data_IF_280811761996
#
_entry.id   IF_280811761996
#
_cell.length_a   1.000
_cell.length_b   1.000
_cell.length_c   1.000
_cell.angle_alpha   90.00
_cell.angle_beta   90.00
_cell.angle_gamma   90.00
#
_symmetry.space_group_name_H-M   'P 1'
#
loop_
_entity.id
_entity.type
_entity.pdbx_description
1 polymer ?
#
# COMPACT_ATOMS: atom_id res chain seq x y z
N UNK A 1 -41.08 -2.89 -7.59
CA UNK A 1 -40.05 -3.22 -6.78
C UNK A 1 -39.50 -2.11 -6.28
N UNK A 2 -38.99 -1.81 -4.97
CA UNK A 2 -38.50 -0.58 -4.56
C UNK A 2 -36.99 -0.97 -4.96
N UNK A 3 -36.76 0.70 -5.36
CA UNK A 3 -34.81 0.32 -5.72
C UNK A 3 -34.61 0.59 -4.61
N UNK A 4 -33.55 0.46 -3.93
CA UNK A 4 -32.73 0.44 -3.22
C UNK A 4 -31.45 1.58 -3.48
N UNK A 5 -32.11 2.79 -3.02
CA UNK A 5 -31.65 4.02 -2.92
C UNK A 5 -30.52 4.00 -1.80
N UNK A 6 -29.09 2.43 -2.39
CA UNK A 6 -28.11 2.40 -1.22
C UNK A 6 -27.24 4.05 -1.27
N UNK A 7 -27.38 4.70 -0.91
CA UNK A 7 -26.43 6.04 -0.38
C UNK A 7 -25.21 5.49 -0.38
N UNK A 8 -24.38 5.53 -1.07
CA UNK A 8 -22.82 4.77 -1.09
C UNK A 8 -22.70 5.73 0.61
N UNK A 9 -22.20 4.78 1.53
CA UNK A 9 -21.37 5.48 2.75
C UNK A 9 -20.35 5.86 2.31
N UNK A 10 -19.95 6.98 3.10
CA UNK A 10 -18.65 7.33 2.73
C UNK A 10 -17.52 6.48 3.77
N UNK A 11 -16.40 6.54 3.27
CA UNK A 11 -15.64 5.44 4.59
C UNK A 11 -14.93 6.57 5.01
N UNK A 12 -15.85 5.79 6.29
CA UNK A 12 -16.07 6.71 7.79
C UNK A 12 -14.47 6.98 8.81
N UNK A 13 -13.79 5.11 8.36
CA UNK A 13 -12.27 5.28 9.14
C UNK A 13 -11.41 5.96 8.06
N UNK A 14 -11.52 5.76 6.96
CA UNK A 14 -10.56 6.39 6.21
C UNK A 14 -10.91 7.73 5.86
N UNK A 15 -11.73 8.62 5.95
CA UNK A 15 -12.26 9.68 6.24
C UNK A 15 -11.37 10.28 7.65
N UNK A 16 -11.88 9.79 8.66
CA UNK A 16 -11.58 9.94 10.23
C UNK A 16 -10.27 10.10 10.17
N UNK A 17 -9.16 8.86 9.99
CA UNK A 17 -7.73 8.81 9.84
C UNK A 17 -7.24 9.40 8.86
N UNK A 18 -7.78 10.40 7.98
CA UNK A 18 -7.44 11.35 6.85
C UNK A 18 -7.37 12.58 7.77
N UNK A 19 -8.12 12.71 8.66
CA UNK A 19 -8.08 14.29 9.06
C UNK A 19 -6.79 14.69 10.40
N UNK A 20 -6.37 13.68 10.57
CA UNK A 20 -5.25 13.39 11.90
C UNK A 20 -3.97 13.59 11.11
N UNK A 21 -2.68 14.78 11.95
CA UNK A 21 -1.51 14.98 11.37
C UNK A 21 -0.49 13.63 12.14
N UNK A 22 0.43 13.40 10.91
CA UNK A 22 1.39 12.20 10.90
C UNK A 22 0.80 10.69 10.27
N UNK A 23 -0.90 11.18 9.83
CA UNK A 23 -0.83 9.69 9.49
C UNK A 23 -1.37 10.20 7.91
N UNK A 24 0.00 8.98 7.35
CA UNK A 24 -0.31 8.98 5.59
C UNK A 24 -1.91 8.26 5.62
N UNK A 25 -2.45 9.04 4.64
CA UNK A 25 -3.73 7.52 3.81
C UNK A 25 -3.90 7.46 2.46
N UNK A 26 -3.42 6.43 2.10
CA UNK A 26 -3.61 6.04 0.77
C UNK A 26 -4.63 6.27 -0.28
N UNK A 27 -4.86 7.08 -1.26
CA UNK A 27 -6.46 6.71 -1.99
C UNK A 27 -7.10 7.79 -1.25
N UNK A 28 -6.75 8.50 -0.12
CA UNK A 28 -7.78 9.53 0.60
C UNK A 28 -7.54 11.00 -0.31
N UNK A 29 -8.73 11.07 -0.77
CA UNK A 29 -8.73 13.00 -0.94
C UNK A 29 -8.29 13.53 -0.05
N UNK A 30 -8.96 13.42 0.72
CA UNK A 30 -8.94 14.86 1.92
C UNK A 30 -7.48 14.90 2.74
N UNK A 31 -6.89 13.71 2.64
CA UNK A 31 -5.38 13.47 2.74
C UNK A 31 -4.53 14.38 1.80
N UNK A 32 -4.87 14.56 0.87
CA UNK A 32 -3.95 14.42 -0.32
C UNK A 32 -4.32 16.01 -0.37
N UNK A 33 -5.84 16.56 -0.15
CA UNK A 33 -6.14 17.66 -0.61
C UNK A 33 -5.48 19.18 0.84
N UNK A 34 -5.63 18.22 2.22
CA UNK A 34 -5.01 18.53 3.47
C UNK A 34 -3.16 19.07 3.41
N UNK A 35 -2.65 18.02 2.47
CA UNK A 35 -0.90 18.29 2.11
C UNK A 35 -0.58 19.22 1.09
N UNK A 36 -1.90 19.57 0.21
CA UNK A 36 -1.83 20.46 -0.55
C UNK A 36 -1.33 19.66 -1.96
N UNK A 37 -1.42 18.50 -2.19
CA UNK A 37 -1.71 17.54 -3.54
C UNK A 37 -2.34 18.31 -4.32
N UNK A 38 -1.98 18.15 -5.85
CA UNK A 38 -3.09 18.51 -6.94
C UNK A 38 -3.87 17.19 -7.31
N UNK A 39 -2.89 16.33 -6.96
CA UNK A 39 -3.61 14.67 -7.43
C UNK A 39 -4.37 13.63 -6.19
N UNK A 40 -4.78 12.84 -6.04
CA UNK A 40 -4.71 11.69 -5.24
C UNK A 40 -3.79 10.77 -4.56
N UNK A 41 -3.04 10.99 -3.73
CA UNK A 41 -1.78 10.25 -3.58
C UNK A 41 -1.93 8.60 -3.22
N UNK A 42 -1.02 8.07 -3.44
CA UNK A 42 -1.30 6.61 -3.20
C UNK A 42 -0.04 6.08 -3.01
N UNK A 43 0.47 5.27 -2.12
CA UNK A 43 1.91 4.84 -1.39
C UNK A 43 1.98 3.16 -2.05
N UNK A 44 2.66 2.92 -2.98
CA UNK A 44 2.92 1.52 -3.65
C UNK A 44 4.40 0.71 -3.50
N UNK A 45 4.20 -0.07 -2.49
CA UNK A 45 5.64 -1.12 -2.40
C UNK A 45 5.79 -1.89 -3.50
N UNK A 46 7.25 -1.90 -3.58
CA UNK A 46 7.63 -3.01 -4.88
C UNK A 46 8.38 -3.77 -4.21
N UNK A 47 8.38 -5.18 -3.99
CA UNK A 47 9.14 -6.08 -4.02
C UNK A 47 9.22 -7.60 -4.75
N UNK A 48 10.42 -7.91 -4.57
CA UNK A 48 10.75 -9.00 -5.50
C UNK A 48 11.32 -10.34 -4.55
N UNK A 49 10.99 -11.44 -5.14
CA UNK A 49 11.55 -12.96 -4.54
C UNK A 49 13.13 -12.93 -4.69
N UNK A 50 13.93 -13.21 -4.07
CA UNK A 50 15.04 -14.16 -4.55
C UNK A 50 15.42 -14.79 -5.42
N UNK A 51 16.39 -14.68 -6.34
CA UNK A 51 16.48 -15.72 -7.27
C UNK A 51 16.79 -17.19 -7.17
N UNK A 52 17.33 -17.39 -5.98
CA UNK A 52 17.48 -18.77 -5.96
C UNK A 52 16.60 -19.63 -5.84
N UNK A 53 15.23 -19.54 -5.41
CA UNK A 53 14.28 -20.10 -4.73
C UNK A 53 13.48 -20.25 -6.15
N UNK A 54 13.19 -21.54 -6.59
CA UNK A 54 11.90 -21.98 -7.80
C UNK A 54 11.00 -21.42 -6.90
N UNK A 55 9.77 -20.71 -7.28
CA UNK A 55 8.21 -20.56 -7.01
C UNK A 55 7.84 -22.27 -6.75
N UNK A 56 6.83 -22.86 -6.31
CA UNK A 56 6.03 -24.29 -6.46
C UNK A 56 5.43 -23.91 -7.57
N UNK A 57 5.38 -25.13 -8.19
CA UNK A 57 4.01 -25.17 -9.82
C UNK A 57 3.11 -24.89 -9.39
N UNK A 58 2.55 -25.27 -8.04
CA UNK A 58 1.03 -25.62 -7.46
C UNK A 58 0.46 -23.96 -7.14
N UNK A 59 -0.91 -23.20 -8.02
CA UNK A 59 -1.34 -22.16 -7.47
C UNK A 59 -1.56 -21.83 -5.78
N UNK A 60 -1.77 -22.85 -4.38
CA UNK A 60 -1.94 -22.74 -3.76
C UNK A 60 -0.79 -23.27 -2.87
N UNK A 61 0.10 -23.96 -2.82
CA UNK A 61 1.63 -23.36 -2.81
C UNK A 61 2.22 -22.03 -2.95
N UNK A 62 1.68 -21.75 -4.22
CA UNK A 62 2.74 -20.30 -4.32
C UNK A 62 2.11 -19.59 -3.28
N UNK A 63 0.47 -19.90 -2.77
CA UNK A 63 -0.09 -18.24 -1.64
C UNK A 63 0.35 -18.89 -0.59
N UNK A 64 1.25 -19.78 0.21
CA UNK A 64 2.04 -20.26 1.13
C UNK A 64 3.26 -20.37 0.85
N UNK A 65 3.99 -20.13 0.20
CA UNK A 65 5.04 -19.68 -0.45
C UNK A 65 5.98 -18.44 0.45
N UNK A 66 5.94 -18.52 1.44
CA UNK A 66 6.57 -17.30 2.31
C UNK A 66 8.21 -17.12 2.28
N UNK A 67 8.32 -16.57 1.55
CA UNK A 67 10.05 -16.12 1.38
C UNK A 67 10.01 -14.85 2.29
N UNK A 68 10.67 -15.18 3.74
CA UNK A 68 11.56 -14.94 4.29
C UNK A 68 12.36 -13.61 4.26
N UNK A 69 12.56 -13.51 2.63
CA UNK A 69 13.53 -12.59 1.90
C UNK A 69 13.13 -11.86 0.83
N UNK A 70 11.65 -11.45 0.95
CA UNK A 70 11.51 -10.47 -0.06
C UNK A 70 11.98 -9.14 -0.01
N UNK A 71 12.63 -8.85 -0.91
CA UNK A 71 13.52 -7.18 -1.00
C UNK A 71 12.94 -6.15 -1.67
N UNK A 72 12.59 -5.10 -0.67
CA UNK A 72 12.08 -4.50 -1.39
C UNK A 72 12.87 -3.22 -1.61
N UNK A 73 13.67 -3.01 -2.60
CA UNK A 73 14.20 -2.34 -3.23
C UNK A 73 14.02 -0.42 -3.46
N UNK A 74 12.36 -0.16 -3.64
CA UNK A 74 12.37 0.86 -3.25
C UNK A 74 10.61 1.02 -3.39
N UNK A 75 9.89 1.73 -3.08
CA UNK A 75 8.83 2.47 -3.26
C UNK A 75 8.06 3.17 -4.30
N UNK A 76 6.94 3.53 -4.45
CA UNK A 76 6.72 4.27 -5.36
C UNK A 76 5.45 5.36 -5.08
N UNK A 77 5.29 7.15 -4.40
CA UNK A 77 4.33 7.67 -4.26
C UNK A 77 3.67 8.07 -5.39
N UNK A 78 2.60 7.20 -5.65
CA UNK A 78 1.88 7.81 -7.17
C UNK A 78 0.91 8.83 -6.59
N UNK A 79 0.75 10.06 -7.59
CA UNK A 79 -0.36 11.31 -7.27
C UNK A 79 -1.37 10.78 -8.84
N UNK A 80 -2.32 10.45 -8.51
CA UNK A 80 -3.14 10.02 -9.58
C UNK A 80 -4.14 11.44 -9.99
N UNK A 81 -4.22 11.46 -11.45
CA UNK A 81 -5.48 13.02 -11.82
C UNK A 81 -6.44 12.42 -12.43
N UNK A 82 -7.19 13.63 -12.48
CA UNK A 82 -8.54 13.06 -12.98
C UNK A 82 -8.41 13.44 -14.83
N UNK A 83 -7.52 14.55 -15.01
CA UNK A 83 -7.23 14.53 -16.49
C UNK A 83 -6.30 14.62 -16.90
N UNK A 84 -5.34 14.56 -18.40
CA UNK A 84 -3.62 14.54 -18.51
C UNK A 84 -3.09 16.19 -18.31
N UNK A 85 -4.23 17.17 -18.90
CA UNK A 85 -3.71 18.47 -19.16
C UNK A 85 -3.15 18.74 -17.61
N UNK A 86 -4.21 18.11 -16.19
CA UNK A 86 -3.20 18.13 -15.19
C UNK A 86 -1.62 17.45 -15.00
N UNK A 87 -1.22 16.47 -15.29
CA UNK A 87 -0.64 15.83 -15.70
C UNK A 87 0.53 16.73 -16.19
N UNK A 88 0.23 16.81 -17.37
CA UNK A 88 1.41 17.62 -18.36
C UNK A 88 1.71 19.18 -17.63
N UNK A 89 0.78 19.68 -17.00
CA UNK A 89 1.09 20.97 -15.81
C UNK A 89 1.31 20.50 -14.30
N UNK A 90 1.91 19.00 -14.28
CA UNK A 90 2.03 18.84 -12.75
C UNK A 90 3.46 19.25 -12.25
N UNK A 91 3.33 20.05 -11.10
CA UNK A 91 4.52 20.28 -10.53
C UNK A 91 5.07 19.47 -9.46
N UNK A 92 6.10 19.04 -9.59
CA UNK A 92 6.33 18.06 -8.86
C UNK A 92 6.57 18.30 -6.85
N UNK A 93 7.01 19.74 -7.37
CA UNK A 93 7.23 20.57 -5.92
C UNK A 93 6.18 20.55 -4.67
N UNK A 94 5.00 20.44 -5.21
CA UNK A 94 3.89 20.13 -4.23
C UNK A 94 3.91 19.07 -3.43
N UNK A 95 4.39 18.18 -4.25
CA UNK A 95 4.87 16.75 -3.58
C UNK A 95 6.20 15.93 -2.93
N UNK A 96 6.89 17.14 -3.12
CA UNK A 96 8.27 16.64 -2.28
C UNK A 96 8.72 16.68 -0.57
N UNK A 97 7.89 17.45 0.08
CA UNK A 97 8.10 17.48 1.41
C UNK A 97 7.47 16.13 1.97
N UNK A 98 6.47 15.21 1.14
CA UNK A 98 5.64 14.62 1.52
C UNK A 98 6.50 12.90 1.10
N UNK A 99 7.26 13.11 0.08
CA UNK A 99 8.11 11.92 -1.30
C UNK A 99 9.51 12.84 0.39
N UNK A 100 9.93 12.85 0.41
CA UNK A 100 11.35 13.27 1.48
C UNK A 100 11.40 12.28 2.31
N UNK A 101 9.78 12.72 3.07
CA UNK A 101 9.81 12.46 4.19
C UNK A 101 9.06 10.46 3.91
N UNK A 102 7.99 10.21 3.62
CA UNK A 102 8.28 8.61 3.00
C UNK A 102 9.29 7.97 2.99
N UNK A 103 10.61 8.38 2.24
CA UNK A 103 11.77 7.94 1.81
C UNK A 103 13.06 7.91 3.40
N UNK A 104 12.59 8.95 3.76
CA UNK A 104 13.18 8.89 5.31
C UNK A 104 12.90 8.21 6.19
N UNK A 105 11.59 7.93 6.76
CA UNK A 105 10.86 7.18 7.61
C UNK A 105 10.84 5.45 6.90
N UNK A 106 10.76 5.32 5.87
CA UNK A 106 10.85 4.25 5.62
C UNK A 106 12.40 3.40 5.17
N UNK A 107 13.00 4.20 4.81
CA UNK A 107 15.16 3.84 4.93
C UNK A 107 14.85 3.94 3.30
N UNK A 108 14.26 3.82 2.31
CA UNK A 108 13.81 3.27 0.84
C UNK A 108 13.56 4.34 0.36
N UNK A 109 14.16 4.43 -0.94
CA UNK A 109 14.25 5.20 -2.04
C UNK A 109 12.70 5.39 -2.72
N UNK A 110 11.93 6.78 -2.80
CA UNK A 110 10.33 6.58 -3.13
C UNK A 110 10.34 7.57 -4.38
N UNK A 111 10.01 6.60 -5.15
CA UNK A 111 9.54 7.56 -6.95
C UNK A 111 8.83 8.11 -6.53
N UNK A 112 8.73 9.04 -7.44
CA UNK A 112 7.27 10.03 -8.30
C UNK A 112 6.40 9.99 -9.44
N UNK A 113 5.65 8.96 -9.37
CA UNK A 113 4.63 8.80 -10.57
C UNK A 113 3.30 9.60 -10.33
N UNK A 114 2.87 10.42 -11.21
CA UNK A 114 1.86 11.32 -11.65
C UNK A 114 1.39 10.92 -13.02
N UNK A 115 -0.14 10.69 -13.20
CA UNK A 115 -0.77 10.17 -14.21
C UNK A 115 -1.69 10.07 -14.19
N UNK A 116 -3.12 10.53 -15.40
CA UNK A 116 -4.44 10.41 -15.64
C UNK A 116 -5.17 9.04 -15.67
N UNK A 117 -6.16 9.46 -14.75
CA UNK A 117 -7.09 8.20 -14.59
C UNK A 117 -7.71 7.94 -16.04
N UNK A 118 -7.88 8.88 -16.75
CA UNK A 118 -8.67 8.70 -17.83
C UNK A 118 -7.76 8.77 -19.09
N UNK A 119 -6.78 8.26 -19.26
CA UNK A 119 -6.11 7.82 -19.85
C UNK A 119 -4.79 6.77 -20.02
N UNK A 120 -5.75 5.58 -20.75
CA UNK A 120 -4.90 4.50 -20.69
C UNK A 120 -3.70 4.42 -21.60
N UNK A 121 -3.04 5.73 -22.24
CA UNK A 121 -1.97 5.26 -23.37
C UNK A 121 -0.89 5.82 -22.47
N UNK A 122 -0.55 4.69 -22.29
CA UNK A 122 0.92 4.63 -21.04
C UNK A 122 1.85 5.49 -21.85
N UNK A 123 2.33 5.64 -22.85
CA UNK A 123 3.44 6.64 -23.49
C UNK A 123 2.90 8.02 -22.67
N UNK A 124 2.18 8.60 -22.74
CA UNK A 124 1.91 10.34 -22.89
C UNK A 124 0.80 10.32 -21.31
N UNK A 125 0.27 9.50 -20.92
CA UNK A 125 -0.15 9.70 -19.37
C UNK A 125 0.71 9.82 -17.89
N UNK A 126 1.58 9.85 -17.96
CA UNK A 126 2.58 9.89 -16.81
C UNK A 126 3.62 10.68 -17.30
N UNK A 127 4.20 11.33 -16.19
CA UNK A 127 5.10 11.71 -15.38
C UNK A 127 6.05 11.38 -14.29
N UNK A 128 7.06 10.45 -14.75
CA UNK A 128 7.99 10.14 -13.93
C UNK A 128 9.15 10.49 -13.99
N UNK A 129 9.58 10.78 -12.35
CA UNK A 129 10.47 11.36 -11.54
C UNK A 129 11.78 10.36 -11.06
N UNK A 130 12.89 10.48 -10.93
CA UNK A 130 13.67 9.85 -10.21
C UNK A 130 13.81 10.01 -8.66
N UNK A 131 14.29 8.86 -7.56
CA UNK A 131 14.57 9.42 -6.12
C UNK A 131 15.34 10.86 -5.72
N UNK A 132 15.94 11.48 -6.78
CA UNK A 132 17.23 12.32 -6.17
C UNK A 132 16.51 13.87 -7.50
N UNK A 133 16.38 13.56 -8.60
CA UNK A 133 15.88 14.15 -9.66
C UNK A 133 14.16 14.53 -10.42
N UNK A 134 13.65 15.58 -9.76
CA UNK A 134 12.58 16.18 -10.22
C UNK A 134 12.34 17.00 -11.31
N UNK A 135 13.68 17.57 -11.76
CA UNK A 135 13.89 18.46 -13.10
C UNK A 135 13.85 17.71 -14.68
N UNK A 136 14.03 16.28 -14.34
CA UNK A 136 14.07 15.45 -15.48
C UNK A 136 12.63 14.33 -15.00
N UNK A 137 11.89 14.46 -16.46
CA UNK A 137 10.57 13.57 -16.40
C UNK A 137 11.32 12.81 -17.56
N UNK A 138 11.09 11.11 -16.64
CA UNK A 138 11.62 10.27 -17.87
C UNK A 138 10.32 9.42 -18.82
N UNK A 139 10.54 9.23 -20.03
CA UNK A 139 9.29 8.54 -20.56
C UNK A 139 8.79 7.20 -19.72
N UNK A 140 7.29 6.20 -19.86
CA UNK A 140 6.88 5.59 -18.76
C UNK A 140 7.82 4.38 -19.30
N UNK A 141 8.60 4.18 -20.24
CA UNK A 141 9.14 3.12 -20.73
C UNK A 141 10.73 3.06 -20.10
N UNK A 142 11.23 4.16 -19.97
CA UNK A 142 12.66 4.26 -19.53
C UNK A 142 12.47 4.11 -18.45
N UNK A 143 11.36 5.06 -17.63
CA UNK A 143 11.18 4.26 -15.87
C UNK A 143 11.06 2.96 -15.65
N UNK A 144 10.13 2.38 -16.24
CA UNK A 144 9.96 0.55 -16.64
C UNK A 144 11.05 0.09 -16.66
N UNK A 145 12.29 0.00 -17.87
CA UNK A 145 13.41 -0.21 -17.83
C UNK A 145 14.44 0.34 -16.89
N UNK A 146 14.41 1.45 -16.12
CA UNK A 146 14.87 1.33 -14.78
C UNK A 146 14.80 0.60 -13.64
N UNK A 147 13.43 0.38 -13.39
CA UNK A 147 12.70 -0.27 -12.59
C UNK A 147 13.13 -1.96 -12.55
N UNK A 148 12.95 -2.49 -13.41
CA UNK A 148 13.36 -3.85 -14.22
C UNK A 148 14.54 -4.22 -13.85
N UNK A 149 15.63 -3.09 -13.76
CA UNK A 149 17.19 -3.09 -13.41
C UNK A 149 17.61 -3.20 -12.01
N UNK A 150 16.60 -2.94 -11.32
CA UNK A 150 16.56 -2.79 -9.92
C UNK A 150 16.32 -3.98 -9.35
N UNK A 151 15.46 -5.36 -9.77
CA UNK A 151 15.66 -6.60 -9.35
C UNK A 151 16.98 -7.32 -9.26
N UNK A 152 17.42 -7.94 -8.50
CA UNK A 152 18.06 -9.29 -8.73
C UNK A 152 17.80 -10.13 -9.82
N UNK A 153 18.93 -9.91 -10.48
CA UNK A 153 18.81 -11.17 -11.95
C UNK A 153 19.54 -10.56 -12.92
N UNK A 154 19.96 -11.29 -13.83
CA UNK A 154 19.50 -11.03 -15.35
C UNK A 154 18.69 -11.02 -16.53
N UNK A 155 18.92 -10.65 -17.22
CA UNK A 155 17.59 -9.97 -18.30
C UNK A 155 16.92 -11.60 -19.00
N UNK A 156 18.14 -12.63 -18.91
CA UNK A 156 18.23 -13.58 -20.15
C UNK A 156 17.16 -14.68 -19.99
N UNK A 157 16.37 -15.34 -19.53
CA UNK A 157 15.66 -16.41 -18.53
C UNK A 157 14.33 -15.99 -17.82
N UNK A 158 13.60 -14.80 -18.49
CA UNK A 158 12.30 -14.42 -18.08
C UNK A 158 11.09 -15.70 -18.84
N UNK A 159 10.35 -16.09 -18.59
CA UNK A 159 9.07 -17.06 -19.25
C UNK A 159 8.41 -15.74 -19.65
N UNK A 160 7.50 -15.97 -20.24
CA UNK A 160 6.39 -15.07 -21.05
C UNK A 160 5.14 -14.60 -20.46
N UNK A 161 5.10 -15.54 -18.73
CA UNK A 161 4.15 -14.95 -18.21
C UNK A 161 3.48 -13.63 -17.65
N UNK A 162 3.01 -13.07 -18.35
CA UNK A 162 2.14 -12.17 -18.08
C UNK A 162 1.49 -11.77 -16.23
N UNK A 163 1.52 -11.33 -15.53
CA UNK A 163 1.30 -10.78 -14.34
C UNK A 163 -0.56 -11.27 -14.49
N UNK A 164 -0.71 -11.51 -13.53
CA UNK A 164 -2.30 -12.04 -13.56
C UNK A 164 -3.39 -10.88 -13.38
N UNK A 165 -4.72 -10.70 -13.58
CA UNK A 165 -5.65 -9.73 -13.35
C UNK A 165 -6.29 -9.89 -12.31
N UNK A 166 -5.72 -9.19 -11.58
CA UNK A 166 -6.55 -8.69 -10.19
C UNK A 166 -7.53 -8.06 -10.28
N UNK A 167 -8.61 -7.98 -9.82
CA UNK A 167 -9.98 -7.14 -10.39
C UNK A 167 -10.46 -5.96 -10.04
N UNK A 168 -9.10 -5.10 -10.13
CA UNK A 168 -9.54 -4.18 -10.73
C UNK A 168 -9.34 -4.00 -12.16
N UNK A 169 -10.09 -3.35 -12.89
CA UNK A 169 -10.06 -2.90 -14.23
C UNK A 169 -9.74 -1.53 -14.91
N UNK A 170 -10.02 -0.45 -13.46
CA UNK A 170 -9.99 0.58 -13.93
C UNK A 170 -8.77 1.50 -12.92
N UNK A 171 -7.50 0.60 -12.94
CA UNK A 171 -6.40 1.01 -11.99
C UNK A 171 -5.22 1.30 -13.42
N UNK A 172 -5.06 2.42 -13.54
CA UNK A 172 -4.45 2.61 -14.62
C UNK A 172 -2.87 2.21 -14.36
N UNK A 173 -2.43 2.27 -13.17
CA UNK A 173 -0.78 2.47 -12.72
C UNK A 173 -0.72 1.14 -12.55
N UNK A 174 -1.86 0.18 -12.50
CA UNK A 174 -1.97 -1.48 -12.41
C UNK A 174 -1.78 -1.95 -14.46
N UNK A 175 -2.90 -1.18 -14.72
CA UNK A 175 -2.24 -1.22 -16.33
C UNK A 175 -0.77 -1.50 -16.65
N UNK A 176 -0.33 0.03 -16.18
CA UNK A 176 1.25 0.30 -16.50
C UNK A 176 1.90 -0.67 -15.71
N UNK A 177 1.89 -1.28 -14.87
CA UNK A 177 2.72 -1.85 -14.01
C UNK A 177 2.76 -3.74 -14.54
N UNK A 178 1.77 -3.75 -15.08
CA UNK A 178 1.75 -4.83 -16.01
C UNK A 178 1.99 -5.18 -17.01
N UNK A 179 2.24 -4.11 -18.06
CA UNK A 179 2.38 -3.77 -19.11
C UNK A 179 3.51 -4.09 -19.61
N UNK A 180 4.98 -2.48 -18.43
CA UNK A 180 6.12 -2.59 -18.12
C UNK A 180 6.69 -2.70 -17.72
N UNK A 181 6.66 -3.19 -16.30
CA UNK A 181 7.37 -4.14 -15.18
C UNK A 181 7.09 -5.29 -14.89
N UNK A 182 8.43 -6.11 -14.89
CA UNK A 182 8.34 -7.73 -14.79
C UNK A 182 8.07 -8.32 -13.65
N UNK A 183 7.13 -9.45 -14.27
CA UNK A 183 6.38 -10.19 -13.51
C UNK A 183 7.29 -10.36 -12.05
N UNK A 184 7.93 -10.65 -12.38
CA UNK A 184 8.83 -10.82 -10.38
C UNK A 184 8.76 -9.90 -9.89
N UNK A 185 8.42 -8.34 -10.04
CA UNK A 185 7.85 -7.38 -8.84
C UNK A 185 6.13 -7.84 -8.32
N UNK A 186 6.27 -8.38 -7.38
CA UNK A 186 5.06 -8.24 -6.55
C UNK A 186 4.78 -6.51 -6.05
N UNK A 187 3.32 -6.04 -6.19
CA UNK A 187 3.30 -4.70 -5.70
C UNK A 187 1.95 -4.53 -4.92
N UNK A 188 1.93 -4.10 -3.70
CA UNK A 188 0.44 -3.93 -2.85
C UNK A 188 0.78 -2.31 -2.71
N UNK A 189 -0.48 -1.94 -1.92
CA UNK A 189 -0.32 -0.73 -1.49
C UNK A 189 -0.32 -0.56 -0.27
N UNK A 190 0.10 0.48 0.49
CA UNK A 190 0.09 0.86 2.00
C UNK A 190 -1.10 1.98 2.34
N UNK A 191 -2.33 1.16 2.99
CA UNK A 191 -3.15 2.05 3.10
C UNK A 191 -3.37 3.11 3.80
N UNK A 192 -2.95 2.74 5.29
CA UNK A 192 -2.19 4.19 6.10
C UNK A 192 -0.61 3.98 6.59
N UNK A 193 -0.02 5.31 6.82
CA UNK A 193 0.84 4.93 7.62
C UNK A 193 1.11 6.15 8.91
N UNK A 194 1.37 5.32 9.83
CA UNK A 194 1.42 6.31 10.95
C UNK A 194 2.80 6.68 11.38
N UNK A 195 3.37 7.83 12.11
CA UNK A 195 4.73 8.27 12.32
C UNK A 195 4.43 8.43 14.17
N UNK A 196 4.72 7.20 14.74
CA UNK A 196 4.79 7.50 16.39
C UNK A 196 6.30 7.81 16.93
N UNK A 197 6.09 8.30 18.34
CA UNK A 197 7.37 8.73 18.84
C UNK A 197 8.32 7.07 18.94
N UNK A 198 7.29 6.30 19.13
CA UNK A 198 8.07 4.85 19.01
C UNK A 198 8.49 3.92 18.16
N UNK A 199 8.25 4.62 16.79
CA UNK A 199 8.76 4.01 15.61
C UNK A 199 7.21 4.01 14.21
N UNK A 200 7.55 3.40 13.63
CA UNK A 200 6.53 3.70 11.99
C UNK A 200 5.29 2.36 12.40
N UNK A 201 3.96 2.79 12.11
CA UNK A 201 3.02 1.88 12.22
C UNK A 201 2.28 1.93 10.83
N UNK A 202 2.36 0.46 10.00
CA UNK A 202 1.45 0.23 8.93
C UNK A 202 0.19 -0.35 9.41
N UNK A 203 -0.84 0.36 8.52
CA UNK A 203 -2.35 -0.19 8.96
C UNK A 203 -2.64 -0.69 7.17
N UNK A 204 -3.57 -2.24 7.35
CA UNK A 204 -3.92 -2.43 5.98
C UNK A 204 -5.75 -2.63 6.15
N UNK A 205 -6.49 -1.88 5.64
CA UNK A 205 -7.47 -1.38 5.74
C UNK A 205 -8.30 -2.65 5.23
N UNK A 206 -8.94 -2.76 6.05
CA UNK A 206 -10.42 -4.18 5.29
C UNK A 206 -11.65 -4.10 5.18
N UNK A 207 -12.53 -3.98 4.08
CA UNK A 207 -13.99 -3.41 4.44
C UNK A 207 -14.60 -5.11 4.42
N UNK A 208 -14.96 -5.22 5.34
CA UNK A 208 -16.00 -6.21 5.34
C UNK A 208 -16.57 -6.99 6.32
N UNK A 209 -17.98 -7.19 5.50
CA UNK A 209 -19.62 -7.58 6.68
C UNK A 209 -19.17 -8.95 6.76
N UNK A 210 -18.39 -9.61 6.24
CA UNK A 210 -18.23 -11.69 6.67
C UNK A 210 -17.80 -11.60 8.25
N UNK A 211 -18.46 -12.74 9.32
CA UNK A 211 -17.88 -12.63 10.44
C UNK A 211 -17.85 -14.72 10.40
N UNK A 212 -17.06 -15.15 10.54
CA UNK A 212 -15.94 -15.27 11.15
C UNK A 212 -15.05 -14.94 9.87
N UNK A 213 -13.98 -13.64 9.82
CA UNK A 213 -13.33 -13.10 8.77
C UNK A 213 -11.93 -13.81 8.89
N UNK A 214 -11.43 -14.38 7.57
CA UNK A 214 -9.79 -14.83 7.29
C UNK A 214 -9.25 -14.46 6.33
N UNK A 215 -8.94 -13.26 6.73
CA UNK A 215 -8.01 -12.50 4.95
C UNK A 215 -6.76 -13.20 4.49
N UNK A 216 -5.85 -13.90 5.23
CA UNK A 216 -4.52 -14.13 5.07
C UNK A 216 -4.29 -15.42 3.96
N UNK A 217 -5.04 -15.87 3.92
CA UNK A 217 -4.86 -17.16 2.74
C UNK A 217 -5.29 -16.69 1.56
N UNK A 218 -5.95 -15.89 1.27
CA UNK A 218 -6.72 -15.42 -0.18
C UNK A 218 -5.76 -14.04 -0.18
N UNK A 219 -5.10 -13.75 0.98
CA UNK A 219 -3.98 -12.43 0.54
C UNK A 219 -2.82 -12.31 1.20
N UNK A 220 -2.39 -13.23 1.27
CA UNK A 220 -1.23 -14.02 1.74
C UNK A 220 0.37 -12.95 0.92
N UNK A 221 0.52 -12.98 -0.16
CA UNK A 221 1.31 -12.03 -0.85
C UNK A 221 1.50 -10.39 -0.22
N UNK A 222 0.45 -9.73 -0.24
CA UNK A 222 0.30 -8.31 0.14
C UNK A 222 0.77 -8.10 1.05
N UNK A 223 0.24 -9.42 1.99
CA UNK A 223 0.46 -9.30 3.65
C UNK A 223 2.14 -9.71 4.04
N UNK A 224 2.51 -10.63 3.34
CA UNK A 224 3.88 -10.76 3.21
C UNK A 224 4.73 -9.70 2.84
N UNK A 225 4.68 -8.66 1.36
CA UNK A 225 5.54 -7.66 1.08
C UNK A 225 5.95 -6.49 2.25
N UNK A 226 4.01 -6.38 2.73
CA UNK A 226 4.02 -5.10 4.23
C UNK A 226 4.71 -6.18 5.34
N UNK A 227 4.98 -7.17 5.40
CA UNK A 227 6.17 -7.70 6.66
C UNK A 227 7.42 -7.13 6.14
N UNK A 228 7.74 -7.66 5.09
CA UNK A 228 9.19 -7.47 4.76
C UNK A 228 9.19 -5.79 5.01
N UNK A 229 8.48 -5.15 5.01
CA UNK A 229 8.70 -3.49 4.42
C UNK A 229 8.79 -3.11 6.04
N UNK A 230 7.92 -3.65 6.76
CA UNK A 230 7.98 -3.67 8.33
C UNK A 230 9.29 -3.97 8.95
N UNK A 231 9.83 -5.18 8.64
CA UNK A 231 10.83 -5.06 8.96
C UNK A 231 12.23 -4.67 8.30
N UNK A 232 12.19 -3.64 7.37
CA UNK A 232 13.21 -2.78 6.96
C UNK A 232 12.93 -1.52 7.75
N UNK A 233 11.50 -1.31 7.94
CA UNK A 233 11.85 -0.03 9.12
C UNK A 233 11.64 -0.03 9.95
N UNK A 234 12.77 0.62 11.25
CA UNK A 234 13.57 0.86 12.64
C UNK A 234 11.84 0.84 13.39
N UNK A 235 11.71 -0.40 13.94
CA UNK A 235 10.80 -0.39 14.82
C UNK A 235 9.62 -0.46 14.22
N UNK A 236 9.18 -0.73 13.01
CA UNK A 236 8.42 -0.27 12.27
C UNK A 236 7.18 -1.96 12.88
N UNK A 237 5.50 -1.83 12.82
CA UNK A 237 4.84 -2.63 12.94
C UNK A 237 3.38 -2.59 11.93
N UNK A 238 3.03 -3.70 11.59
CA UNK A 238 2.01 -3.77 11.11
C UNK A 238 0.99 -4.49 11.70
N UNK A 239 -0.60 -3.71 11.47
CA UNK A 239 -1.80 -4.29 11.55
C UNK A 239 -2.83 -4.19 10.74
N UNK A 240 -3.87 -5.54 10.62
CA UNK A 240 -4.58 -4.70 9.88
C UNK A 240 -5.73 -4.45 10.87
N UNK A 241 -6.96 -3.30 10.40
CA UNK A 241 -7.90 -2.74 10.64
C UNK A 241 -9.24 -3.91 10.06
N UNK A 242 -10.18 -4.76 10.25
CA UNK A 242 -11.44 -4.70 9.49
C UNK A 242 -12.62 -4.17 10.05
N UNK A 243 -13.58 -3.50 9.37
CA UNK A 243 -14.49 -2.66 9.80
C UNK A 243 -15.39 -3.17 8.18
N UNK A 244 -16.56 -2.07 8.85
CA UNK A 244 -17.60 -2.56 8.04
C UNK A 244 -19.07 -1.17 7.92
N UNK A 245 -18.70 -0.43 6.43
CA UNK A 245 -19.41 0.63 6.40
C UNK A 245 -20.81 0.50 7.11
N UNK A 246 -21.55 -0.30 6.94
CA UNK A 246 -22.72 -0.65 7.42
C UNK A 246 -22.87 -0.68 9.27
N UNK A 247 -21.71 -0.94 9.73
CA UNK A 247 -21.52 -1.00 11.03
C UNK A 247 -20.36 -0.54 11.72
N UNK A 248 -20.82 1.07 11.56
CA UNK A 248 -19.65 1.86 12.06
C UNK A 248 -19.17 2.12 12.86
N UNK A 249 -19.57 1.57 14.52
CA UNK A 249 -19.38 1.54 15.54
C UNK A 249 -18.13 0.12 16.17
N UNK A 250 -17.26 -0.43 15.35
CA UNK A 250 -16.72 -1.34 15.31
C UNK A 250 -15.76 -1.60 14.60
N UNK A 251 -14.24 -2.18 15.30
CA UNK A 251 -13.37 -2.35 14.41
C UNK A 251 -13.13 -3.55 15.42
N UNK A 252 -12.64 -4.49 14.35
CA UNK A 252 -11.32 -5.51 14.74
C UNK A 252 -10.12 -5.12 13.96
N UNK A 253 -8.88 -5.07 15.11
CA UNK A 253 -7.75 -4.94 15.37
C UNK A 253 -6.88 -6.76 15.20
N UNK A 254 -5.89 -7.36 14.13
CA UNK A 254 -5.48 -8.09 13.85
C UNK A 254 -3.95 -7.73 13.50
N UNK A 255 -3.18 -8.42 14.86
CA UNK A 255 -2.13 -8.49 14.15
C UNK A 255 -1.02 -9.75 14.08
N UNK A 256 -0.66 -10.26 13.40
CA UNK A 256 -0.73 -11.54 12.62
C UNK A 256 0.62 -11.82 12.56
N UNK A 257 2.04 -11.55 12.59
CA UNK A 257 3.47 -12.40 13.48
C UNK A 257 3.72 -13.28 12.58
N UNK A 258 3.23 -14.64 12.29
CA UNK A 258 3.27 -15.59 11.25
C UNK A 258 2.33 -15.83 10.63
N UNK A 259 2.60 -16.90 9.69
CA UNK A 259 1.58 -17.66 9.14
C UNK A 259 1.74 -18.86 8.82
N UNK A 260 0.96 -19.73 9.42
CA UNK A 260 0.97 -21.61 9.52
C UNK A 260 0.11 -22.11 8.20
N UNK A 261 0.38 -23.08 8.05
CA UNK A 261 -0.61 -24.00 7.26
C UNK A 261 -1.89 -23.96 8.09
N UNK A 262 -1.63 -24.20 9.29
CA UNK A 262 -2.57 -24.69 10.47
C UNK A 262 -3.23 -23.85 11.22
N UNK A 263 -2.78 -22.54 11.55
CA UNK A 263 -2.76 -21.46 12.78
C UNK A 263 -2.32 -19.92 12.27
N UNK A 264 -2.70 -18.83 12.37
CA UNK A 264 -2.28 -17.74 12.30
C UNK A 264 -2.17 -16.96 13.60
N UNK A 265 -1.10 -17.53 14.60
CA UNK A 265 -0.53 -16.72 15.65
C UNK A 265 -0.45 -15.58 15.44
N UNK A 266 -1.62 -14.58 16.51
CA UNK A 266 -1.37 -13.67 16.21
C UNK A 266 -2.66 -12.95 17.48
N UNK A 267 -2.56 -11.30 17.83
CA UNK A 267 -3.97 -11.20 18.30
C UNK A 267 -4.66 -10.51 18.21
N UNK A 268 -5.99 -10.74 18.40
CA UNK A 268 -7.51 -9.83 17.57
C UNK A 268 -7.58 -8.97 19.39
N UNK A 269 -7.94 -7.68 18.69
CA UNK A 269 -8.84 -6.91 19.70
C UNK A 269 -9.94 -6.35 18.69
N UNK A 270 -11.12 -6.23 19.51
CA UNK A 270 -12.03 -5.37 19.17
C UNK A 270 -11.96 -4.33 19.99
N UNK A 271 -12.65 -3.25 19.21
CA UNK A 271 -12.96 -1.41 19.53
C UNK A 271 -14.16 -1.45 19.25
N UNK A 272 -14.95 -0.80 19.99
CA UNK A 272 -16.50 -0.53 19.79
C UNK A 272 -16.91 -0.09 20.32
N UNK A 273 -17.72 1.76 19.95
CA UNK A 273 -18.29 2.98 20.47
C UNK A 273 -19.54 3.11 20.46
N UNK A 274 -20.04 4.17 20.97
CA UNK A 274 -21.24 4.74 20.59
C UNK A 274 -21.35 4.96 19.11
N UNK A 275 -20.15 5.80 18.44
CA UNK A 275 -20.29 6.55 17.66
C UNK A 275 -19.00 6.21 16.65
N UNK A 276 -19.29 6.36 15.33
CA UNK A 276 -17.68 6.07 14.64
C UNK A 276 -16.81 7.23 15.17
N UNK A 277 -16.82 8.86 16.06
CA UNK A 277 -15.69 9.69 16.31
C UNK A 277 -15.07 8.40 17.21
N UNK A 278 -15.94 8.37 18.23
CA UNK A 278 -15.24 7.42 19.41
C UNK A 278 -14.65 6.27 19.09
N UNK A 279 -14.68 5.24 18.18
CA UNK A 279 -14.14 4.46 17.27
C UNK A 279 -12.46 4.58 16.76
N UNK A 280 -12.61 5.77 15.87
CA UNK A 280 -11.81 6.81 15.36
C UNK A 280 -10.84 6.81 16.36
N UNK A 281 -11.26 7.38 17.35
CA UNK A 281 -10.50 8.00 18.50
C UNK A 281 -9.80 6.43 19.43
N UNK A 282 -10.45 5.68 19.80
CA UNK A 282 -9.79 4.56 20.47
C UNK A 282 -8.85 4.00 19.51
N UNK A 283 -8.78 3.87 18.08
CA UNK A 283 -7.66 3.51 16.57
C UNK A 283 -7.10 4.06 16.77
N UNK A 284 -7.16 5.69 17.22
CA UNK A 284 -6.70 6.40 17.22
C UNK A 284 -4.96 6.41 18.73
N UNK A 285 -5.72 6.30 19.79
CA UNK A 285 -5.45 5.75 20.72
C UNK A 285 -4.30 4.69 21.00
N UNK A 286 -5.14 3.83 20.24
CA UNK A 286 -4.24 2.25 20.05
C UNK A 286 -2.72 2.61 19.36
N UNK A 287 -2.80 3.51 18.28
CA UNK A 287 -2.21 3.06 17.68
C UNK A 287 -0.85 4.40 18.51
N UNK A 288 -1.39 5.36 19.71
CA UNK A 288 -0.13 5.84 20.52
C UNK A 288 0.16 5.10 21.27
N UNK A 289 -0.51 3.83 21.81
CA UNK A 289 -0.16 3.30 22.65
C UNK A 289 1.08 2.73 23.21
N UNK A 290 2.15 3.01 24.14
CA UNK A 290 3.59 2.37 24.59
C UNK A 290 3.36 0.67 24.45
N UNK A 291 2.58 0.40 24.76
CA UNK A 291 2.82 -1.17 25.43
C UNK A 291 2.72 -2.13 23.72
N UNK A 292 1.36 -1.79 23.07
CA UNK A 292 1.22 -1.81 21.95
C UNK A 292 2.65 -1.84 21.08
N UNK A 293 3.50 -0.47 20.83
CA UNK A 293 4.87 0.09 20.61
C UNK A 293 6.26 -0.75 21.11
N UNK A 294 5.83 -1.46 22.20
CA UNK A 294 6.90 -2.18 22.88
C UNK A 294 6.81 -3.76 22.01
N UNK A 295 5.58 -3.98 22.11
CA UNK A 295 5.32 -5.37 21.40
C UNK A 295 6.18 -5.48 19.78
N UNK A 296 6.13 -5.03 19.05
CA UNK A 296 6.58 -4.76 18.33
C UNK A 296 8.07 -4.70 17.94
N UNK A 297 8.71 -3.63 19.18
CA UNK A 297 9.93 -3.73 19.61
C UNK A 297 10.89 -5.47 19.98
N UNK A 298 10.10 -6.44 20.36
CA UNK A 298 11.24 -7.24 21.02
C UNK A 298 11.58 -8.37 20.06
N UNK A 299 10.80 -8.21 18.65
CA UNK A 299 11.31 -9.25 17.97
C UNK A 299 11.85 -9.00 16.70
N UNK A 300 13.08 -7.90 16.52
CA UNK A 300 13.44 -7.44 15.21
C UNK A 300 15.17 -8.01 15.63
#
# INVERSE_FOLDING_TARGET
MRESTTTKRKDWLTEGLSAEDKVFVSGSDAFSKRIGATGQLTLRIFGHHPINETPPNDPAERRMWLPSHYKIPFVILTCEMERQDAVDSFNPSSVLKIRDYLSYILGLPTYLVAYSRDNLNLTGAFHTTSPNNFSELQSPSDFANQINRLRAGRLEDEPEERKAINKSFNDVFQIFTRSLVSWQFSINDVDVLVTAPSGVIFLELKRSSVIPWQPYLDDAANYLLMRSLTRLVPKGIDFTLRYDLDRPCEVEVHTILGISREVIPGFRKKISGPDEFSVIKEVLALLRDPEIQAYGSQKS
#
